data_IF_400658649602
#
_entry.id   IF_400658649602
#
_cell.length_a   1.000
_cell.length_b   1.000
_cell.length_c   1.000
_cell.angle_alpha   90.00
_cell.angle_beta   90.00
_cell.angle_gamma   90.00
#
_symmetry.space_group_name_H-M   'P 1'
#
loop_
_entity.id
_entity.type
_entity.pdbx_description
1 polymer ?
#
# COMPACT_ATOMS: atom_id res chain seq x y z
N UNK A 1 -52.63 -45.63 -74.74
CA UNK A 1 -51.24 -45.08 -74.33
C UNK A 1 -51.44 -44.33 -73.20
N UNK A 2 -50.85 -44.70 -72.10
CA UNK A 2 -50.80 -44.12 -70.62
C UNK A 2 -49.49 -43.38 -70.59
N UNK A 3 -50.66 -42.01 -70.58
CA UNK A 3 -49.57 -40.52 -70.45
C UNK A 3 -49.81 -40.36 -69.12
N UNK A 4 -48.40 -40.60 -67.98
CA UNK A 4 -47.95 -40.08 -66.77
C UNK A 4 -47.52 -38.81 -66.40
N UNK A 5 -48.27 -37.95 -65.55
CA UNK A 5 -48.42 -36.60 -65.22
C UNK A 5 -46.91 -36.93 -64.36
N UNK A 6 -46.12 -36.40 -64.22
CA UNK A 6 -44.76 -36.46 -63.48
C UNK A 6 -45.11 -34.91 -62.08
N UNK A 7 -44.92 -34.62 -61.21
CA UNK A 7 -45.46 -34.02 -60.01
C UNK A 7 -43.45 -34.02 -59.91
N UNK A 8 -43.52 -32.10 -60.28
CA UNK A 8 -42.05 -31.70 -59.82
C UNK A 8 -42.65 -31.00 -58.99
N UNK A 9 -41.31 -31.39 -57.73
CA UNK A 9 -41.51 -30.57 -56.43
C UNK A 9 -40.19 -29.63 -56.67
N UNK A 10 -40.49 -28.04 -56.76
CA UNK A 10 -39.04 -27.49 -56.71
C UNK A 10 -38.39 -27.60 -55.20
N UNK A 11 -37.21 -28.09 -55.83
CA UNK A 11 -35.85 -28.02 -54.84
C UNK A 11 -35.49 -26.60 -53.80
N UNK A 12 -35.89 -26.35 -52.87
CA UNK A 12 -34.92 -24.83 -52.32
C UNK A 12 -33.88 -25.31 -52.14
N UNK A 13 -33.09 -24.73 -53.06
CA UNK A 13 -31.60 -24.67 -53.11
C UNK A 13 -30.69 -23.37 -51.97
N UNK A 14 -30.59 -23.66 -50.75
CA UNK A 14 -30.33 -23.09 -49.55
C UNK A 14 -28.75 -22.66 -50.16
N UNK A 15 -28.41 -21.55 -50.73
CA UNK A 15 -27.19 -20.81 -50.70
C UNK A 15 -26.38 -20.48 -49.62
N UNK A 16 -26.07 -21.20 -48.59
CA UNK A 16 -24.94 -20.83 -47.70
C UNK A 16 -23.91 -19.85 -47.85
N UNK A 17 -23.88 -18.41 -48.23
CA UNK A 17 -23.19 -17.51 -47.66
C UNK A 17 -22.46 -17.86 -46.81
N UNK A 18 -21.28 -17.93 -47.15
CA UNK A 18 -19.73 -17.99 -45.70
C UNK A 18 -19.56 -16.93 -46.14
N UNK A 19 -20.11 -15.34 -45.12
CA UNK A 19 -19.23 -14.60 -44.88
C UNK A 19 -18.12 -14.85 -44.20
N UNK A 20 -17.37 -14.14 -44.60
CA UNK A 20 -15.75 -14.15 -43.66
C UNK A 20 -16.00 -13.79 -42.06
N UNK A 21 -16.25 -14.30 -41.39
CA UNK A 21 -16.37 -13.64 -39.81
C UNK A 21 -15.00 -13.08 -39.50
N UNK A 22 -15.54 -11.46 -39.41
CA UNK A 22 -14.75 -10.32 -38.93
C UNK A 22 -13.84 -11.37 -37.52
N UNK A 23 -12.57 -11.20 -37.31
CA UNK A 23 -12.24 -11.68 -35.84
C UNK A 23 -13.29 -11.02 -35.10
N UNK A 24 -13.85 -11.45 -34.51
CA UNK A 24 -14.49 -10.86 -33.35
C UNK A 24 -13.77 -11.86 -31.94
N UNK A 25 -12.34 -12.33 -31.62
CA UNK A 25 -11.73 -13.15 -30.96
C UNK A 25 -11.32 -12.61 -29.99
N UNK A 26 -11.82 -11.74 -29.16
CA UNK A 26 -10.81 -11.09 -28.25
C UNK A 26 -10.46 -12.63 -27.38
N UNK A 27 -9.22 -13.06 -27.48
CA UNK A 27 -8.86 -14.45 -27.41
C UNK A 27 -8.71 -14.35 -25.57
N UNK A 28 -9.43 -15.43 -25.52
CA UNK A 28 -10.31 -15.82 -23.99
C UNK A 28 -8.46 -15.84 -23.24
N UNK A 29 -7.91 -15.79 -23.36
CA UNK A 29 -5.86 -16.33 -22.85
C UNK A 29 -5.72 -14.77 -22.04
N UNK A 30 -6.34 -13.60 -23.02
CA UNK A 30 -5.84 -12.39 -22.67
C UNK A 30 -6.42 -11.66 -21.14
N UNK A 31 -6.98 -12.36 -20.27
CA UNK A 31 -7.45 -11.99 -18.79
C UNK A 31 -6.43 -11.75 -18.00
N UNK A 32 -6.22 -10.99 -17.19
CA UNK A 32 -5.10 -10.53 -16.52
C UNK A 32 -5.59 -11.91 -14.78
N UNK A 33 -4.71 -12.58 -14.89
CA UNK A 33 -4.54 -13.48 -14.10
C UNK A 33 -5.08 -12.86 -12.56
N UNK A 34 -6.41 -12.91 -12.18
CA UNK A 34 -6.55 -12.76 -10.96
C UNK A 34 -6.08 -13.18 -9.69
N UNK A 35 -5.21 -14.35 -9.55
CA UNK A 35 -4.93 -15.17 -8.59
C UNK A 35 -3.95 -14.02 -8.11
N UNK A 36 -2.54 -13.37 -8.71
CA UNK A 36 -2.07 -11.79 -8.10
C UNK A 36 -3.10 -11.56 -7.09
N UNK A 37 -4.06 -10.80 -7.58
CA UNK A 37 -4.37 -9.72 -6.29
C UNK A 37 -5.29 -10.21 -5.53
N UNK A 38 -5.53 -11.95 -5.59
CA UNK A 38 -6.18 -12.35 -4.79
C UNK A 38 -5.22 -13.00 -3.73
N UNK A 39 -3.95 -13.55 -4.12
CA UNK A 39 -2.58 -13.62 -3.55
C UNK A 39 -2.44 -12.24 -2.27
N UNK A 40 -2.19 -11.07 -3.17
CA UNK A 40 -1.96 -10.08 -2.78
C UNK A 40 -2.68 -10.24 -1.66
N UNK A 41 -3.94 -9.55 -1.91
CA UNK A 41 -5.12 -9.31 -0.75
C UNK A 41 -5.21 -9.98 -0.17
N UNK A 42 -4.85 -11.50 0.02
CA UNK A 42 -5.33 -12.49 0.92
C UNK A 42 -3.79 -12.32 2.01
N UNK A 43 -2.22 -12.18 1.51
CA UNK A 43 -1.40 -11.42 2.81
C UNK A 43 -1.79 -10.42 3.35
N UNK A 44 -2.54 -9.53 2.50
CA UNK A 44 -2.85 -8.19 3.58
C UNK A 44 -3.58 -8.29 4.26
N UNK A 45 -4.63 -8.84 3.71
CA UNK A 45 -6.39 -9.09 4.89
C UNK A 45 -5.57 -9.53 6.34
N UNK A 46 -4.09 -10.56 6.18
CA UNK A 46 -4.17 -11.18 7.30
C UNK A 46 -3.16 -10.04 8.42
N UNK A 47 -3.07 -8.87 7.73
CA UNK A 47 -2.35 -7.73 8.40
C UNK A 47 -3.57 -7.33 9.46
N UNK A 48 -4.71 -6.73 8.80
CA UNK A 48 -5.95 -6.69 9.84
C UNK A 48 -6.30 -6.90 10.54
N UNK A 49 -6.17 -8.44 10.90
CA UNK A 49 -6.16 -9.01 12.10
C UNK A 49 -5.08 -8.98 13.07
N UNK A 50 -4.02 -8.70 12.57
CA UNK A 50 -2.01 -8.65 13.26
C UNK A 50 -2.14 -7.04 13.75
N UNK A 51 -2.62 -6.06 12.99
CA UNK A 51 -2.52 -5.01 13.70
C UNK A 51 -4.09 -4.91 14.87
N UNK A 52 -5.47 -5.40 14.45
CA UNK A 52 -5.80 -5.39 15.85
C UNK A 52 -5.62 -5.96 17.20
N UNK A 53 -5.10 -7.08 16.85
CA UNK A 53 -4.56 -7.98 17.94
C UNK A 53 -3.19 -7.27 18.75
N UNK A 54 -2.45 -6.48 17.83
CA UNK A 54 -1.46 -5.55 18.55
C UNK A 54 -1.71 -4.25 19.57
N UNK A 55 -3.03 -3.84 18.70
CA UNK A 55 -4.47 -2.96 19.61
C UNK A 55 -4.71 -3.39 20.47
N UNK A 56 -4.33 -4.82 20.72
CA UNK A 56 -5.56 -4.91 21.94
C UNK A 56 -4.20 -5.40 22.81
N UNK A 57 -3.01 -5.69 22.66
CA UNK A 57 -2.34 -5.76 23.90
C UNK A 57 -1.48 -4.23 23.85
N UNK A 58 -1.68 -3.41 23.11
CA UNK A 58 -1.37 -1.96 23.97
C UNK A 58 -2.73 -1.38 24.91
N UNK A 59 -3.86 -1.51 24.28
CA UNK A 59 -4.89 -1.39 25.48
C UNK A 59 -5.00 -2.16 26.61
N UNK A 60 -4.41 -3.31 26.81
CA UNK A 60 -4.47 -4.88 27.70
C UNK A 60 -3.25 -3.89 28.98
N UNK A 61 -1.91 -3.31 28.30
CA UNK A 61 -1.10 -2.48 28.99
C UNK A 61 -1.49 -1.43 29.86
N UNK A 62 -2.15 -0.53 29.06
CA UNK A 62 -2.44 0.55 29.37
C UNK A 62 -4.05 0.34 30.56
N UNK A 63 -4.07 -0.39 30.26
CA UNK A 63 -5.23 -0.71 31.64
C UNK A 63 -4.86 -1.47 32.79
N UNK A 64 -3.90 -1.48 32.26
CA UNK A 64 -2.55 -2.14 33.78
C UNK A 64 -1.99 -1.24 33.97
N UNK A 65 -1.74 -0.12 33.64
CA UNK A 65 -0.69 0.88 33.86
C UNK A 65 -0.14 0.91 35.15
N UNK A 66 -0.53 1.58 36.16
CA UNK A 66 -0.21 1.65 37.94
C UNK A 66 0.46 0.59 38.15
N UNK A 67 -0.34 -0.87 37.66
CA UNK A 67 0.71 -2.42 38.02
C UNK A 67 1.78 -2.74 37.33
N UNK A 68 2.35 -2.16 36.17
CA UNK A 68 3.07 -2.72 35.34
C UNK A 68 4.34 -1.45 35.86
N UNK A 69 3.68 -0.29 35.45
CA UNK A 69 4.88 1.19 35.80
C UNK A 69 5.63 0.08 37.03
N UNK A 70 5.41 0.07 38.18
CA UNK A 70 6.06 -0.39 39.26
C UNK A 70 7.14 -1.57 38.72
N UNK A 71 6.82 -2.14 37.67
CA UNK A 71 7.29 -3.41 37.09
C UNK A 71 8.52 -3.18 35.85
N UNK A 72 8.24 -1.72 35.29
CA UNK A 72 8.68 -1.72 34.35
C UNK A 72 10.56 -1.47 34.41
N UNK A 73 11.17 -2.07 33.41
CA UNK A 73 12.70 -1.72 33.29
C UNK A 73 13.34 -0.35 32.56
N UNK A 74 12.83 0.56 33.77
CA UNK A 74 13.86 1.75 33.47
C UNK A 74 15.17 2.07 33.29
N UNK A 75 15.37 1.17 32.80
CA UNK A 75 16.72 0.70 32.27
C UNK A 75 16.96 0.23 30.74
N UNK A 76 16.14 0.13 30.10
CA UNK A 76 15.91 -1.04 29.30
C UNK A 76 16.48 0.22 28.02
N UNK A 77 16.05 1.43 27.71
CA UNK A 77 16.44 2.37 27.00
C UNK A 77 17.58 3.34 27.41
N UNK A 78 18.38 3.65 26.63
CA UNK A 78 19.62 4.42 26.86
C UNK A 78 19.05 6.13 25.88
N UNK A 79 18.84 7.10 26.69
CA UNK A 79 18.18 8.40 26.01
C UNK A 79 19.31 9.41 26.32
N UNK A 80 18.88 10.12 24.80
CA UNK A 80 19.62 11.19 25.09
C UNK A 80 18.83 12.68 24.64
N UNK A 81 18.53 12.82 25.96
CA UNK A 81 16.83 13.94 25.27
C UNK A 81 16.06 13.11 25.60
N UNK A 82 14.86 13.19 24.57
CA UNK A 82 13.98 12.38 24.55
C UNK A 82 14.57 11.34 23.17
N UNK A 83 15.42 11.09 22.56
CA UNK A 83 15.79 10.04 21.98
C UNK A 83 16.39 8.83 22.39
N UNK A 84 15.83 7.30 22.38
CA UNK A 84 16.82 6.10 22.43
C UNK A 84 17.96 6.38 21.44
N UNK A 85 19.05 6.17 22.05
CA UNK A 85 20.11 5.61 21.40
C UNK A 85 20.64 4.66 20.79
N UNK A 86 19.73 3.91 20.77
CA UNK A 86 20.34 2.55 19.92
C UNK A 86 20.04 2.85 18.82
N UNK A 87 20.72 2.09 17.92
CA UNK A 87 20.81 1.83 16.11
C UNK A 87 20.47 0.14 15.85
N UNK A 88 19.91 -0.24 14.65
CA UNK A 88 19.91 -1.65 14.28
C UNK A 88 20.58 -2.15 14.47
N UNK A 89 21.98 -1.96 14.54
CA UNK A 89 23.19 -2.69 14.68
C UNK A 89 23.63 -3.17 16.55
N UNK A 90 23.17 -2.10 17.58
CA UNK A 90 23.22 -2.47 18.67
C UNK A 90 22.22 -3.69 19.43
N UNK A 91 20.76 -3.49 18.30
CA UNK A 91 19.68 -4.74 19.37
C UNK A 91 18.54 -5.28 17.55
N UNK A 92 18.64 -6.22 17.79
CA UNK A 92 17.89 -6.78 17.05
C UNK A 92 16.41 -6.99 17.76
N UNK A 93 15.80 -6.66 19.01
CA UNK A 93 15.12 -6.82 20.30
C UNK A 93 14.38 -5.75 20.20
N UNK A 94 15.45 -4.00 19.83
CA UNK A 94 14.62 -2.60 21.07
C UNK A 94 13.79 -2.08 19.26
N UNK A 95 13.11 -1.50 19.59
CA UNK A 95 12.28 -0.55 18.36
C UNK A 95 13.31 0.60 19.18
N UNK A 96 13.39 1.83 17.88
CA UNK A 96 13.51 3.23 18.23
C UNK A 96 12.48 3.47 18.86
N UNK A 97 13.33 4.33 20.58
CA UNK A 97 11.89 5.11 20.97
C UNK A 97 12.29 6.15 21.17
N UNK A 98 11.19 7.22 20.78
CA UNK A 98 11.22 8.40 21.11
C UNK A 98 10.01 9.70 21.62
N UNK A 99 10.79 10.40 22.43
CA UNK A 99 9.57 11.22 22.67
C UNK A 99 10.16 12.60 22.78
N UNK A 100 9.30 13.50 21.43
CA UNK A 100 9.42 14.59 20.94
C UNK A 100 9.19 15.85 21.73
N UNK A 101 9.77 17.16 21.51
CA UNK A 101 10.08 17.98 22.17
C UNK A 101 8.24 18.83 22.40
N UNK A 102 7.99 18.16 21.28
CA UNK A 102 5.86 18.77 21.12
C UNK A 102 5.08 18.42 22.20
N UNK A 103 5.46 17.30 23.08
CA UNK A 103 5.07 16.79 24.15
C UNK A 103 4.58 18.01 25.09
N UNK A 104 3.18 18.16 25.45
CA UNK A 104 3.22 18.96 26.50
C UNK A 104 3.43 18.74 28.26
N UNK A 105 3.58 17.36 28.34
CA UNK A 105 4.04 16.60 29.83
C UNK A 105 5.02 15.45 29.29
N UNK A 106 6.37 15.68 29.56
CA UNK A 106 7.44 14.82 29.15
C UNK A 106 7.32 13.55 30.55
N UNK A 107 6.52 13.75 31.72
CA UNK A 107 6.86 12.46 32.79
C UNK A 107 5.78 11.80 32.43
N UNK A 108 4.36 11.95 31.93
CA UNK A 108 3.30 11.72 31.10
C UNK A 108 3.90 10.62 29.84
N UNK A 109 4.52 11.46 28.90
CA UNK A 109 5.08 10.61 27.71
C UNK A 109 6.16 9.79 28.34
N UNK A 110 6.79 9.68 29.32
CA UNK A 110 7.70 8.41 29.57
C UNK A 110 7.23 7.81 30.53
N UNK A 111 6.03 7.73 31.31
CA UNK A 111 5.29 6.74 31.65
C UNK A 111 4.51 5.71 30.89
N UNK A 112 3.82 6.88 29.53
CA UNK A 112 3.40 6.09 28.51
C UNK A 112 4.59 5.05 27.50
N UNK A 113 5.77 5.42 27.64
CA UNK A 113 7.20 5.08 27.40
C UNK A 113 7.31 3.91 27.82
N UNK A 114 7.48 3.57 28.91
CA UNK A 114 7.83 2.45 30.09
C UNK A 114 6.85 1.28 29.76
N UNK A 115 5.29 1.76 30.03
CA UNK A 115 4.07 1.01 30.06
C UNK A 115 4.30 -0.05 28.81
N UNK A 116 4.49 0.66 27.76
CA UNK A 116 4.42 0.18 26.18
C UNK A 116 6.04 -0.79 26.22
N UNK A 117 6.97 -0.80 27.12
CA UNK A 117 8.14 -1.19 26.62
C UNK A 117 8.26 -3.12 25.90
N UNK A 118 6.82 -3.56 26.39
CA UNK A 118 6.84 -5.16 26.20
C UNK A 118 6.42 -5.42 24.65
N UNK A 119 6.11 -4.15 24.11
CA UNK A 119 5.96 -4.38 22.67
C UNK A 119 6.47 -4.64 21.43
N UNK A 120 7.81 -4.22 21.96
CA UNK A 120 9.01 -4.40 21.18
C UNK A 120 9.21 -5.88 20.90
N UNK A 121 8.29 -6.66 21.19
CA UNK A 121 8.46 -8.23 21.42
C UNK A 121 7.59 -8.33 20.20
N UNK A 122 6.03 -7.97 20.69
CA UNK A 122 5.18 -7.80 19.57
C UNK A 122 5.51 -7.92 18.60
N UNK A 123 6.45 -6.48 18.17
CA UNK A 123 6.33 -5.66 17.31
C UNK A 123 7.50 -6.83 15.86
N UNK A 124 8.54 -6.95 17.20
CA UNK A 124 9.25 -8.46 16.62
C UNK A 124 8.92 -9.49 16.30
N UNK A 125 7.91 -9.85 16.91
CA UNK A 125 7.11 -11.36 16.27
C UNK A 125 6.24 -10.56 15.44
N UNK A 126 5.29 -10.00 14.97
CA UNK A 126 4.97 -9.68 13.99
C UNK A 126 5.84 -9.28 12.49
N UNK A 127 6.79 -8.32 12.59
CA UNK A 127 8.29 -8.08 11.70
C UNK A 127 8.88 -9.61 10.92
N UNK A 128 8.81 -10.22 12.11
CA UNK A 128 9.37 -11.75 11.57
C UNK A 128 8.14 -12.79 10.98
N UNK A 129 7.30 -12.48 11.63
CA UNK A 129 6.45 -13.30 11.06
C UNK A 129 5.62 -12.82 9.89
N UNK A 130 5.85 -12.08 9.29
CA UNK A 130 4.93 -11.21 7.84
C UNK A 130 5.92 -10.57 7.25
N UNK A 131 7.07 -11.75 6.50
CA UNK A 131 7.76 -11.21 5.71
C UNK A 131 7.74 -10.08 4.67
N UNK A 132 6.43 -9.76 4.73
CA UNK A 132 6.24 -8.36 3.93
C UNK A 132 6.26 -6.84 4.48
N UNK A 133 6.39 -6.74 5.52
CA UNK A 133 6.05 -5.64 6.89
C UNK A 133 7.19 -5.34 6.83
N UNK A 134 7.51 -4.38 7.05
CA UNK A 134 9.11 -3.12 6.79
C UNK A 134 9.09 -2.43 8.09
N UNK A 135 7.79 -1.68 8.62
CA UNK A 135 8.06 -1.57 9.89
C UNK A 135 6.50 -1.68 11.03
N UNK A 136 6.34 -2.20 11.93
CA UNK A 136 5.70 -1.98 13.01
C UNK A 136 5.69 -0.41 14.05
N UNK A 137 4.59 0.51 14.32
CA UNK A 137 4.86 1.28 15.18
C UNK A 137 3.74 1.89 15.79
N UNK A 138 3.67 2.32 16.79
CA UNK A 138 2.94 3.20 17.45
C UNK A 138 3.29 4.45 17.72
N UNK A 139 2.72 5.63 17.43
CA UNK A 139 2.49 7.32 17.65
C UNK A 139 1.20 7.53 18.93
N UNK A 140 1.92 8.33 19.75
CA UNK A 140 0.79 8.94 20.56
C UNK A 140 0.52 9.94 20.44
N UNK A 141 -0.91 10.72 21.10
CA UNK A 141 -1.25 11.90 21.24
C UNK A 141 -0.35 12.63 21.95
N UNK A 142 0.52 12.41 23.35
CA UNK A 142 1.69 12.66 23.96
C UNK A 142 2.81 13.11 23.44
N UNK A 143 2.84 12.52 22.24
CA UNK A 143 4.16 12.39 21.45
C UNK A 143 5.71 11.41 21.48
N UNK A 144 4.56 10.42 22.30
CA UNK A 144 5.33 9.20 22.10
C UNK A 144 5.78 8.36 20.96
N UNK A 145 6.58 8.09 19.84
CA UNK A 145 7.02 7.41 19.02
C UNK A 145 7.64 6.02 19.16
N UNK A 146 7.50 4.53 18.87
CA UNK A 146 8.26 3.59 18.96
C UNK A 146 7.99 2.74 17.82
N UNK A 147 9.08 2.71 16.47
CA UNK A 147 9.25 1.95 15.88
C UNK A 147 10.36 0.96 15.56
N UNK A 148 9.50 -0.10 15.07
CA UNK A 148 10.08 -1.03 15.19
C UNK A 148 10.51 -1.86 13.96
N UNK A 149 11.78 -2.57 13.03
CA UNK A 149 13.17 -2.30 13.67
C UNK A 149 13.41 -0.70 13.99
N UNK A 150 14.41 -1.00 14.92
CA UNK A 150 15.38 0.43 14.80
C UNK A 150 15.64 1.16 14.36
N UNK A 151 15.85 2.15 13.68
CA UNK A 151 16.58 3.38 12.78
C UNK A 151 17.62 4.41 13.49
N UNK A 152 17.81 4.69 12.93
CA UNK A 152 19.09 6.12 13.35
C UNK A 152 17.87 7.02 13.16
N UNK A 153 17.40 7.22 14.29
CA UNK A 153 16.36 8.50 14.23
C UNK A 153 17.34 10.14 14.67
N UNK A 154 18.75 9.72 15.26
CA UNK A 154 19.35 11.03 15.76
C UNK A 154 19.61 11.92 14.65
N UNK A 155 19.63 11.32 13.10
CA UNK A 155 20.27 11.75 12.04
C UNK A 155 19.03 11.94 11.11
N UNK A 156 17.75 11.35 11.47
CA UNK A 156 16.23 11.58 10.58
C UNK A 156 15.32 11.97 10.91
N UNK A 157 15.34 12.16 12.53
CA UNK A 157 14.47 12.95 12.97
C UNK A 157 14.05 14.57 13.42
N UNK A 158 13.34 15.10 13.25
CA UNK A 158 13.38 16.56 13.85
C UNK A 158 12.70 16.26 15.42
N UNK A 159 13.37 16.19 16.27
CA UNK A 159 12.95 16.46 17.32
C UNK A 159 11.40 17.16 17.93
N UNK A 160 11.48 17.93 16.93
CA UNK A 160 10.36 19.63 17.01
C UNK A 160 8.59 18.83 16.73
N UNK A 161 8.98 17.86 15.80
CA UNK A 161 7.65 17.43 15.08
C UNK A 161 6.65 17.21 15.77
N UNK A 162 5.46 17.31 15.53
CA UNK A 162 4.38 17.09 15.92
C UNK A 162 3.43 15.63 14.78
N UNK A 163 3.67 14.49 15.69
CA UNK A 163 3.29 12.71 14.82
C UNK A 163 2.01 13.19 14.77
N UNK A 164 0.89 13.74 15.28
CA UNK A 164 -0.20 13.83 14.91
C UNK A 164 -1.17 14.79 13.74
N UNK A 165 0.11 15.55 13.19
CA UNK A 165 0.15 16.66 12.00
C UNK A 165 0.33 15.43 10.84
N UNK A 166 0.51 14.17 10.84
CA UNK A 166 1.07 13.57 9.46
C UNK A 166 -0.16 12.19 9.64
N UNK A 167 -0.24 12.13 8.01
CA UNK A 167 -1.25 10.99 7.52
C UNK A 167 -1.69 9.69 8.48
N UNK A 168 -0.68 9.01 8.82
CA UNK A 168 -0.12 7.96 9.71
C UNK A 168 -1.06 7.93 10.94
N UNK A 169 -1.47 9.47 11.40
CA UNK A 169 -1.73 9.40 12.47
C UNK A 169 -3.52 10.16 12.57
N UNK A 170 -3.36 10.87 11.76
CA UNK A 170 -5.00 11.71 11.22
C UNK A 170 -6.00 10.80 10.49
N UNK A 171 -5.47 9.63 9.87
CA UNK A 171 -6.31 8.93 9.13
C UNK A 171 -6.82 7.75 10.52
N UNK A 172 -6.61 7.63 11.20
CA UNK A 172 -7.01 6.68 12.05
C UNK A 172 -7.67 7.75 13.27
N UNK A 173 -7.74 8.68 13.49
CA UNK A 173 -8.27 9.82 14.34
C UNK A 173 -10.09 9.57 13.91
N UNK A 174 -10.79 9.94 15.67
CA UNK A 174 -11.94 9.60 15.59
C UNK A 174 -12.72 10.53 14.42
N UNK A 175 -12.21 11.37 13.64
CA UNK A 175 -12.41 12.70 12.76
C UNK A 175 -12.66 11.99 11.47
N UNK A 176 -11.52 10.98 10.95
CA UNK A 176 -11.43 10.72 10.00
C UNK A 176 -12.10 8.82 9.93
N UNK A 177 -12.27 8.49 11.08
CA UNK A 177 -12.19 6.96 11.42
C UNK A 177 -13.14 6.74 12.60
N UNK A 178 -14.12 7.30 12.65
CA UNK A 178 -15.59 7.35 13.59
C UNK A 178 -15.85 5.61 13.80
N UNK A 179 -15.66 4.50 12.92
CA UNK A 179 -15.38 2.97 13.13
C UNK A 179 -14.60 2.55 14.04
N UNK A 180 -13.43 3.51 14.35
CA UNK A 180 -12.42 2.67 15.28
C UNK A 180 -11.61 1.35 14.78
N UNK A 181 -11.99 1.03 13.77
CA UNK A 181 -11.28 -0.03 12.97
C UNK A 181 -10.17 0.19 12.39
N UNK A 182 -9.48 -0.88 11.98
CA UNK A 182 -8.20 -0.74 10.75
C UNK A 182 -8.80 -0.21 9.76
N UNK A 183 -7.39 0.72 9.29
CA UNK A 183 -7.55 1.43 7.79
C UNK A 183 -6.28 1.67 7.45
N UNK A 184 -6.74 0.90 5.92
CA UNK A 184 -5.95 1.25 4.43
C UNK A 184 -5.10 2.74 4.37
N UNK A 185 -4.44 2.57 3.94
CA UNK A 185 -3.78 4.50 3.44
C UNK A 185 -3.26 4.26 2.54
N UNK A 186 -4.30 3.89 1.50
CA UNK A 186 -4.23 3.79 0.01
C UNK A 186 -3.17 4.80 -0.64
N UNK A 187 -2.99 5.89 -0.21
CA UNK A 187 -2.14 6.65 -1.18
C UNK A 187 -0.76 6.49 -0.34
N UNK A 188 0.20 5.84 -1.16
CA UNK A 188 1.57 6.08 -1.30
C UNK A 188 2.74 6.90 -0.76
N UNK A 189 3.25 7.30 0.47
CA UNK A 189 3.76 7.89 1.08
C UNK A 189 5.27 7.70 0.99
N UNK A 190 5.86 9.09 1.62
CA UNK A 190 7.68 8.43 1.66
C UNK A 190 7.60 8.18 3.52
N UNK A 191 8.33 6.93 3.73
CA UNK A 191 8.20 6.79 4.98
C UNK A 191 9.34 7.97 5.99
N UNK A 192 9.26 8.48 6.87
CA UNK A 192 10.31 9.31 7.35
C UNK A 192 10.82 9.05 8.33
N UNK A 193 11.21 7.39 8.51
CA UNK A 193 12.07 6.83 9.18
C UNK A 193 13.26 6.20 8.08
N UNK A 194 12.70 6.69 6.99
CA UNK A 194 13.95 6.43 5.16
C UNK A 194 13.41 4.97 4.62
N UNK A 195 12.60 4.07 4.88
CA UNK A 195 12.20 3.52 4.40
C UNK A 195 11.69 3.32 2.43
N UNK A 196 11.53 4.23 2.30
CA UNK A 196 11.44 5.20 0.49
C UNK A 196 9.70 5.04 0.78
N UNK A 197 9.23 4.49 -0.18
CA UNK A 197 7.65 4.61 -0.40
C UNK A 197 7.10 3.53 -0.14
N UNK A 198 6.06 3.40 1.06
CA UNK A 198 5.52 3.30 1.75
C UNK A 198 3.86 3.23 1.40
N UNK A 199 2.89 1.84 2.01
CA UNK A 199 1.79 1.79 1.89
C UNK A 199 1.38 0.83 3.53
N UNK A 200 0.66 2.26 4.18
CA UNK A 200 0.43 1.91 5.71
C UNK A 200 -1.18 1.05 5.99
N UNK A 201 -1.56 0.34 7.07
CA UNK A 201 -2.21 -0.03 8.10
C UNK A 201 -1.83 0.47 8.81
N UNK A 202 -3.44 1.70 9.59
CA UNK A 202 -3.24 2.37 10.73
C UNK A 202 -4.12 1.57 11.30
N UNK A 203 -3.88 1.84 12.83
CA UNK A 203 -5.57 1.84 13.91
C UNK A 203 -5.35 2.61 15.21
N UNK A 204 -6.44 3.24 15.45
CA UNK A 204 -6.56 3.66 16.53
C UNK A 204 -6.50 2.98 17.56
N UNK A 205 -6.12 3.67 19.22
CA UNK A 205 -5.88 2.95 20.00
C UNK A 205 -6.10 3.99 21.46
N UNK A 206 -7.10 2.92 22.20
CA UNK A 206 -7.89 3.92 23.40
C UNK A 206 -7.08 3.47 24.58
N UNK A 207 -6.92 4.87 25.41
CA UNK A 207 -7.11 4.69 27.01
C UNK A 207 -8.53 4.96 27.84
N UNK A 208 -8.96 4.31 28.31
CA UNK A 208 -10.39 4.55 29.38
C UNK A 208 -11.32 5.24 28.16
N UNK A 209 -11.64 5.27 26.55
CA UNK A 209 -12.19 5.64 25.50
C UNK A 209 -11.48 7.07 25.02
N UNK A 210 -10.89 7.63 25.09
CA UNK A 210 -10.15 8.35 24.55
C UNK A 210 -8.75 7.70 23.66
N UNK A 211 -8.98 8.50 22.64
CA UNK A 211 -7.65 8.36 21.36
C UNK A 211 -6.20 8.41 22.34
N UNK A 212 -5.64 7.58 22.83
CA UNK A 212 -4.36 7.11 23.13
C UNK A 212 -3.50 7.62 22.12
N UNK A 213 -3.14 6.77 20.99
CA UNK A 213 -2.39 7.07 19.60
C UNK A 213 -3.15 6.09 18.59
N UNK A 214 -1.94 5.50 17.79
CA UNK A 214 -1.88 4.63 16.70
C UNK A 214 -1.38 4.06 16.34
N UNK A 215 -1.42 2.89 16.00
CA UNK A 215 -0.74 1.65 15.46
C UNK A 215 -0.63 1.87 14.19
N UNK A 216 0.48 1.09 13.65
CA UNK A 216 0.92 1.57 12.11
C UNK A 216 1.63 -0.12 11.47
N UNK A 217 1.38 -0.50 10.70
CA UNK A 217 2.33 -1.12 10.14
C UNK A 217 2.50 -0.98 8.41
N UNK A 218 4.12 -0.93 8.34
CA UNK A 218 4.43 -0.25 6.54
C UNK A 218 4.91 -1.41 5.87
N UNK A 219 4.45 -1.48 5.32
CA UNK A 219 4.92 -2.70 3.92
C UNK A 219 5.55 -1.78 2.32
N UNK A 220 6.93 -1.47 2.20
CA UNK A 220 6.95 -1.05 1.28
C UNK A 220 7.16 -1.76 -0.15
N UNK A 221 6.32 -0.26 -0.99
CA UNK A 221 6.45 -0.77 -2.67
C UNK A 221 7.06 -1.36 -3.24
N UNK A 222 8.41 -1.02 -2.83
CA UNK A 222 9.37 -1.88 -3.66
C UNK A 222 9.56 -3.11 -2.88
N UNK A 223 9.46 -3.88 -1.97
CA UNK A 223 9.06 -5.48 -1.81
C UNK A 223 7.93 -5.78 -1.61
N UNK A 224 6.44 -4.94 -2.16
CA UNK A 224 5.50 -5.36 -2.73
C UNK A 224 5.49 -5.56 -4.57
N UNK A 225 6.24 -5.13 -4.97
CA UNK A 225 6.47 -5.02 -6.75
C UNK A 225 7.91 -6.38 -6.61
N UNK A 226 8.88 -6.24 -6.23
CA UNK A 226 9.25 -7.22 -5.96
C UNK A 226 8.41 -8.69 -6.05
N UNK A 227 7.74 -8.88 -4.91
CA UNK A 227 7.41 -10.01 -4.27
C UNK A 227 5.98 -10.54 -5.27
N UNK A 228 5.48 -9.52 -5.92
CA UNK A 228 4.33 -9.78 -7.51
C UNK A 228 4.18 -9.70 -8.45
N UNK A 229 5.10 -8.75 -8.85
CA UNK A 229 5.40 -8.27 -10.36
C UNK A 229 6.66 -8.84 -11.01
N UNK A 230 8.02 -8.52 -10.14
CA UNK A 230 9.19 -8.93 -10.79
C UNK A 230 9.42 -9.94 -11.63
N UNK A 231 9.09 -11.51 -11.06
CA UNK A 231 9.69 -12.53 -11.97
C UNK A 231 8.14 -13.19 -12.58
N UNK A 232 6.95 -12.27 -12.79
CA UNK A 232 5.52 -12.39 -14.09
C UNK A 232 6.10 -11.65 -14.91
N UNK A 233 5.53 -13.04 -15.71
CA UNK A 233 5.50 -12.80 -17.21
C UNK A 233 4.98 -11.61 -17.93
N UNK A 234 4.92 -10.05 -18.51
CA UNK A 234 4.35 -9.61 -19.42
C UNK A 234 5.06 -8.06 -18.30
N UNK A 235 4.20 -6.85 -18.90
CA UNK A 235 4.40 -5.35 -18.46
C UNK A 235 3.22 -5.27 -17.73
N UNK A 236 3.59 -5.31 -16.49
CA UNK A 236 2.18 -4.80 -15.30
C UNK A 236 2.90 -3.56 -14.85
N UNK A 237 1.62 -2.58 -14.29
CA UNK A 237 1.97 -1.54 -13.21
C UNK A 237 0.82 -1.79 -12.35
N UNK A 238 0.61 -1.00 -10.91
CA UNK A 238 -0.04 -0.70 -10.20
C UNK A 238 -0.50 0.33 -10.18
N UNK A 239 -1.83 0.84 -9.99
CA UNK A 239 -2.04 2.90 -10.13
C UNK A 239 -3.53 2.76 -9.09
N UNK A 240 -3.22 3.56 -8.09
CA UNK A 240 -4.30 4.17 -7.49
C UNK A 240 -5.30 4.90 -8.35
N UNK A 241 -6.25 5.04 -7.85
CA UNK A 241 -8.02 5.53 -8.07
C UNK A 241 -7.52 7.03 -8.67
N UNK A 242 -6.83 7.50 -8.27
CA UNK A 242 -5.91 9.17 -8.93
C UNK A 242 -5.61 9.16 -9.42
N UNK A 243 -5.04 8.00 -10.76
CA UNK A 243 -3.93 7.93 -11.50
C UNK A 243 -2.64 7.98 -11.21
N UNK A 244 -2.00 8.28 -9.88
CA UNK A 244 -0.74 7.54 -9.55
C UNK A 244 -0.08 6.24 -9.86
N UNK A 245 0.92 6.18 -10.83
CA UNK A 245 1.68 5.12 -10.63
C UNK A 245 2.17 4.58 -9.17
N UNK A 246 1.60 3.28 -8.67
CA UNK A 246 1.97 2.85 -7.18
C UNK A 246 3.88 2.57 -7.38
N UNK A 247 3.53 1.67 -8.41
CA UNK A 247 4.70 0.86 -9.06
C UNK A 247 4.81 -0.26 -10.64
N UNK A 248 5.30 -1.02 -10.96
CA UNK A 248 5.31 -1.43 -11.88
C UNK A 248 6.45 -1.80 -12.80
N UNK A 249 6.67 -2.58 -13.55
CA UNK A 249 8.09 -3.44 -14.28
C UNK A 249 8.44 -2.17 -14.95
N UNK A 250 9.66 -2.13 -15.32
CA UNK A 250 10.21 -0.60 -16.16
C UNK A 250 10.30 -0.91 -17.44
N UNK A 251 9.75 -1.51 -18.07
CA UNK A 251 9.12 -2.07 -19.27
C UNK A 251 7.96 -1.40 -19.62
N UNK A 252 6.72 -1.42 -18.38
CA UNK A 252 5.72 -0.99 -18.44
C UNK A 252 5.45 0.21 -18.35
N UNK A 253 6.58 1.04 -17.13
CA UNK A 253 6.41 2.38 -17.25
C UNK A 253 7.09 3.60 -18.23
N UNK A 254 7.82 2.58 -19.06
CA UNK A 254 8.80 2.85 -20.36
C UNK A 254 7.47 3.05 -21.32
N UNK A 255 7.11 2.17 -21.73
CA UNK A 255 5.89 1.97 -22.46
C UNK A 255 4.97 2.86 -22.95
N UNK A 256 4.64 3.38 -21.36
CA UNK A 256 3.96 4.40 -21.28
C UNK A 256 4.34 6.14 -20.91
N UNK A 257 6.00 5.81 -21.47
CA UNK A 257 6.91 7.29 -21.94
C UNK A 257 6.56 7.56 -20.13
N UNK A 258 6.62 7.14 -19.21
CA UNK A 258 7.24 8.30 -17.66
C UNK A 258 8.69 7.83 -18.00
N UNK A 259 9.52 8.22 -17.09
CA UNK A 259 10.83 8.46 -16.65
C UNK A 259 11.18 7.02 -15.69
N UNK A 260 11.85 6.49 -15.22
CA UNK A 260 12.18 5.53 -14.10
C UNK A 260 11.58 5.74 -13.07
N UNK A 261 11.17 4.80 -12.11
CA UNK A 261 10.77 4.99 -11.17
C UNK A 261 11.81 4.71 -10.10
N UNK A 262 12.55 5.97 -9.55
CA UNK A 262 13.68 6.30 -8.97
C UNK A 262 13.48 5.63 -7.80
N UNK A 263 14.14 4.34 -6.35
CA UNK A 263 13.98 4.83 -5.37
C UNK A 263 14.69 5.23 -4.97
N UNK A 264 14.44 6.73 -4.13
CA UNK A 264 14.59 8.17 -3.24
C UNK A 264 15.09 7.43 -2.04
N UNK A 265 16.48 7.15 -2.03
CA UNK A 265 16.77 7.06 -0.72
C UNK A 265 16.94 8.67 0.10
N UNK A 266 15.63 8.98 0.78
CA UNK A 266 15.94 9.89 1.52
C UNK A 266 16.54 9.94 2.57
N UNK A 267 17.57 10.98 2.64
CA UNK A 267 18.42 11.20 3.52
C UNK A 267 18.21 12.24 4.17
N UNK A 268 17.22 13.14 4.11
CA UNK A 268 16.58 14.53 4.40
C UNK A 268 15.39 14.05 5.30
N UNK A 269 15.27 15.20 6.42
CA UNK A 269 14.09 15.21 7.32
C UNK A 269 12.84 15.33 6.76
N UNK A 270 12.19 14.26 7.37
CA UNK A 270 10.36 14.94 6.76
C UNK A 270 9.78 15.39 7.50
N UNK A 271 9.24 16.57 7.10
CA UNK A 271 8.53 17.83 8.05
C UNK A 271 7.13 17.75 7.79
N UNK A 272 6.72 17.06 6.74
CA UNK A 272 5.18 16.70 6.50
C UNK A 272 5.07 15.70 5.43
N UNK A 273 3.63 15.37 5.35
CA UNK A 273 3.33 14.47 4.22
C UNK A 273 4.12 14.43 2.97
N UNK A 274 4.43 13.50 2.45
CA UNK A 274 4.91 13.55 1.01
C UNK A 274 5.07 12.34 0.73
N UNK A 275 3.86 12.57 -0.82
CA UNK A 275 3.15 11.86 -1.73
C UNK A 275 3.55 11.82 -2.36
N UNK A 276 3.56 10.29 -3.76
CA UNK A 276 3.99 10.86 -5.02
C UNK A 276 3.46 11.20 -5.64
N UNK A 277 3.89 12.59 -5.95
CA UNK A 277 3.16 13.26 -6.63
C UNK A 277 3.81 14.39 -8.03
N UNK A 278 2.74 14.18 -8.87
CA UNK A 278 2.72 14.65 -10.17
C UNK A 278 3.31 14.52 -11.40
N UNK A 279 4.55 13.84 -11.23
CA UNK A 279 5.35 13.27 -12.46
C UNK A 279 5.16 11.93 -12.89
N UNK A 280 4.49 11.15 -12.23
CA UNK A 280 4.18 9.56 -12.77
C UNK A 280 2.44 9.47 -12.69
N UNK A 281 1.48 10.01 -12.57
CA UNK A 281 0.14 10.56 -12.53
C UNK A 281 -0.25 10.02 -14.06
N UNK A 282 -0.86 9.19 -14.39
CA UNK A 282 -1.43 8.86 -15.76
C UNK A 282 -2.48 9.83 -16.27
N UNK A 283 -3.01 10.65 -16.11
CA UNK A 283 -3.60 11.51 -15.91
C UNK A 283 -2.82 13.11 -16.26
N UNK A 284 -1.79 13.33 -15.98
CA UNK A 284 -0.67 14.03 -16.22
C UNK A 284 0.34 13.84 -16.99
N UNK A 285 0.32 12.33 -17.88
CA UNK A 285 0.53 12.39 -18.71
C UNK A 285 1.35 12.89 -19.93
N UNK A 286 2.36 13.10 -20.69
CA UNK A 286 2.25 13.99 -22.13
C UNK A 286 1.75 13.48 -23.38
N UNK A 287 1.25 11.89 -22.94
CA UNK A 287 0.75 10.66 -24.20
C UNK A 287 -0.71 10.98 -24.25
N UNK A 288 -1.48 12.08 -25.05
CA UNK A 288 -2.83 11.84 -25.03
C UNK A 288 -3.44 10.68 -24.87
N UNK A 289 -3.02 9.44 -25.69
CA UNK A 289 -3.48 7.98 -25.53
C UNK A 289 -3.57 7.00 -24.17
N UNK A 290 -2.12 7.64 -23.59
CA UNK A 290 -1.95 7.51 -22.13
C UNK A 290 -3.30 8.24 -20.92
N UNK A 291 -3.64 9.38 -21.29
CA UNK A 291 -4.60 9.97 -20.49
C UNK A 291 -5.82 9.57 -21.11
N UNK A 292 -6.45 9.14 -22.40
CA UNK A 292 -7.46 8.83 -22.53
C UNK A 292 -7.31 7.21 -21.55
N UNK A 293 -6.71 6.18 -21.71
CA UNK A 293 -6.21 5.15 -21.19
C UNK A 293 -6.93 5.12 -19.62
N UNK A 294 -6.13 6.30 -19.01
CA UNK A 294 -6.62 6.50 -17.90
C UNK A 294 -8.17 7.17 -17.25
N UNK A 295 -8.52 8.05 -18.06
CA UNK A 295 -9.97 7.98 -18.54
C UNK A 295 -11.14 6.75 -18.30
N UNK A 296 -10.79 5.87 -19.43
CA UNK A 296 -11.15 4.56 -19.52
C UNK A 296 -11.09 3.57 -18.25
N UNK A 297 -9.97 2.95 -18.27
CA UNK A 297 -9.78 2.46 -16.85
C UNK A 297 -10.68 2.95 -15.45
N UNK A 298 -10.22 4.38 -14.89
CA UNK A 298 -10.15 4.63 -13.73
C UNK A 298 -11.27 5.35 -13.85
N UNK A 299 -11.95 6.06 -14.78
CA UNK A 299 -12.79 7.06 -14.49
C UNK A 299 -14.00 5.81 -15.21
N UNK A 300 -14.44 5.40 -16.12
CA UNK A 300 -15.57 5.23 -16.63
C UNK A 300 -15.41 3.08 -16.41
N UNK A 301 -14.47 3.16 -15.58
CA UNK A 301 -14.29 1.60 -15.06
C UNK A 301 -14.10 0.22 -16.17
N UNK A 302 -13.51 0.55 -17.27
CA UNK A 302 -13.66 -0.40 -18.28
C UNK A 302 -12.14 -1.25 -18.05
N UNK A 303 -12.54 -2.75 -18.41
CA UNK A 303 -11.60 -3.81 -18.38
C UNK A 303 -10.22 -3.47 -19.09
N UNK A 304 -10.17 -2.88 -20.17
CA UNK A 304 -9.61 -2.16 -21.05
C UNK A 304 -9.30 -1.19 -22.12
N UNK A 305 -8.55 -0.93 -22.67
CA UNK A 305 -7.82 0.24 -23.21
C UNK A 305 -7.45 -0.08 -24.55
N UNK A 306 -7.83 -0.08 -26.22
CA UNK A 306 -6.96 -0.19 -27.36
C UNK A 306 -6.57 1.10 -27.61
N UNK A 307 -5.08 1.18 -28.00
CA UNK A 307 -4.23 2.40 -28.86
C UNK A 307 -4.32 2.28 -29.59
N UNK A 308 -4.08 3.32 -30.13
CA UNK A 308 -4.27 3.63 -32.09
C UNK A 308 -2.71 3.87 -32.49
N UNK A 309 -2.07 4.61 -31.44
CA UNK A 309 -0.62 5.12 -32.18
C UNK A 309 0.34 4.20 -32.08
N UNK A 310 1.30 3.84 -32.47
CA UNK A 310 2.12 2.87 -33.27
C UNK A 310 3.28 3.14 -32.26
N UNK A 311 3.53 3.96 -31.76
CA UNK A 311 4.28 4.42 -30.19
C UNK A 311 3.92 4.03 -28.90
N UNK A 312 2.79 3.74 -28.86
CA UNK A 312 1.95 3.70 -27.77
C UNK A 312 1.89 1.98 -27.35
N UNK A 313 1.64 1.55 -26.35
CA UNK A 313 1.00 -0.22 -26.35
C UNK A 313 0.32 -0.57 -27.31
N UNK A 314 -0.05 -1.69 -27.46
CA UNK A 314 -1.22 -2.23 -28.36
C UNK A 314 -2.72 -2.28 -27.61
N UNK A 315 -2.32 -2.53 -26.29
CA UNK A 315 -3.95 -2.81 -25.38
C UNK A 315 -2.79 -2.55 -24.17
N UNK A 316 -4.11 -1.94 -22.70
CA UNK A 316 -3.80 -1.86 -21.56
C UNK A 316 -5.35 -2.96 -21.30
N UNK A 317 -5.07 -4.07 -20.43
CA UNK A 317 -6.24 -4.72 -19.55
C UNK A 317 -6.07 -4.11 -18.36
N UNK A 318 -7.19 -4.41 -17.81
CA UNK A 318 -7.69 -3.66 -16.29
C UNK A 318 -8.15 -4.70 -14.85
N UNK A 319 -7.62 -4.61 -14.13
CA UNK A 319 -8.80 -5.44 -12.58
C UNK A 319 -8.61 -4.67 -11.52
N UNK A 320 -9.12 -3.86 -10.91
CA UNK A 320 -9.78 -3.16 -9.75
C UNK A 320 -9.26 -4.17 -8.52
N UNK A 321 -8.06 -4.00 -7.85
CA UNK A 321 -7.92 -4.59 -6.25
C UNK A 321 -9.57 -4.30 -5.87
N UNK A 322 -10.10 -4.96 -4.93
CA UNK A 322 -10.99 -5.16 -3.63
C UNK A 322 -10.86 -4.34 -2.64
N UNK A 323 -9.18 -4.72 -2.04
CA UNK A 323 -8.94 -4.17 -0.27
C UNK A 323 -8.87 -2.87 -0.82
N UNK A 324 -7.72 -2.30 -1.53
CA UNK A 324 -7.42 -1.35 -2.46
C UNK A 324 -7.96 -0.53 -3.00
N UNK A 325 -8.35 0.32 -3.24
CA UNK A 325 -8.60 1.34 -4.31
C UNK A 325 -7.42 1.57 -5.47
N UNK A 326 -6.85 0.74 -5.88
CA UNK A 326 -5.65 0.32 -6.67
C UNK A 326 -6.16 -0.36 -8.20
N UNK A 327 -5.45 -0.60 -8.79
CA UNK A 327 -5.75 -1.36 -10.68
C UNK A 327 -4.19 -1.82 -11.11
N UNK A 328 -4.60 -3.05 -11.12
CA UNK A 328 -3.56 -3.86 -11.66
C UNK A 328 -3.43 -3.98 -13.30
N UNK A 329 -2.81 -2.92 -13.88
CA UNK A 329 -2.91 -3.06 -15.14
C UNK A 329 -2.00 -3.54 -15.89
N UNK A 330 -2.17 -4.32 -16.84
CA UNK A 330 -0.85 -5.36 -17.75
C UNK A 330 -1.06 -4.35 -19.01
N UNK A 331 0.09 -4.46 -19.73
CA UNK A 331 0.17 -3.84 -21.07
C UNK A 331 0.00 -4.85 -22.03
N UNK A 332 -0.44 -4.95 -22.99
CA UNK A 332 0.74 -5.56 -24.68
C UNK A 332 1.78 -4.79 -25.32
N UNK A 333 2.87 -4.42 -25.04
CA UNK A 333 3.62 -3.42 -25.45
C UNK A 333 3.72 -4.32 -27.34
N UNK A 334 3.78 -3.67 -28.22
CA UNK A 334 4.04 -4.00 -29.40
C UNK A 334 6.04 -4.50 -29.39
N UNK A 335 5.69 -5.43 -30.08
CA UNK A 335 7.33 -6.21 -30.42
C UNK A 335 8.01 -5.89 -31.43
#
# INVERSE_FOLDING_TARGET
MKLSILWIYPILLFFSSCEPSSKSGIDSSLVIDRSIILEMESELTQLDQEIVFLKDQVEFLLANRDSLLKLADVNKYIFKGGLSTNTPQDSDKLSTLVILNSTTDFEKSMETALVTNSMDSFFKHTYEKYSIVAQVYINTVDQVSRVFPAYDVTNLLDPDLDVTNFNFFYEADLKHNPSRGPVWISEVYVDPAGRGWILSLVHPVFEQGDLLGVLGIDITVDDLIKRYLEDLEGDFLIVNNKGDIVGGNASAIEALSFPPLLNHVYRETINADNFRISNFNLFNSKNNEVRMMAKAIILEKKSHYLFQDEFSPEAAYAVPFSLLDWYLIKLDIRS
#
